data_IF_175232001638
#
_entry.id   IF_175232001638
#
_cell.length_a   1.000
_cell.length_b   1.000
_cell.length_c   1.000
_cell.angle_alpha   90.00
_cell.angle_beta   90.00
_cell.angle_gamma   90.00
#
_symmetry.space_group_name_H-M   'P 1'
#
loop_
_entity.id
_entity.type
_entity.pdbx_description
1 polymer ?
#
# COMPACT_ATOMS: atom_id res chain seq x y z
N UNK A 1 3.45 10.81 20.35
CA UNK A 1 2.49 9.82 21.05
C UNK A 1 3.22 8.45 20.38
N UNK A 2 3.58 8.09 19.02
CA UNK A 2 3.89 7.06 18.73
C UNK A 2 5.28 6.88 19.15
N UNK A 3 5.99 7.56 19.57
CA UNK A 3 7.63 6.81 19.99
C UNK A 3 7.19 6.17 21.59
N UNK A 4 6.53 7.29 22.67
CA UNK A 4 5.70 6.88 23.30
C UNK A 4 5.07 5.18 23.52
N UNK A 5 4.07 5.02 22.75
CA UNK A 5 3.58 3.81 22.56
C UNK A 5 4.86 2.67 22.32
N UNK A 6 5.32 2.94 21.16
CA UNK A 6 6.91 2.19 21.52
C UNK A 6 7.61 1.60 22.85
N UNK A 7 8.02 2.66 23.37
CA UNK A 7 8.46 2.60 24.25
C UNK A 7 7.86 2.13 25.72
N UNK A 8 6.13 1.82 25.30
CA UNK A 8 5.63 1.18 26.40
C UNK A 8 5.44 -0.26 26.24
N UNK A 9 5.52 -0.37 24.96
CA UNK A 9 5.39 -2.02 24.00
C UNK A 9 3.75 -2.09 23.88
N UNK A 10 3.30 -0.90 23.40
CA UNK A 10 2.00 -0.67 22.64
C UNK A 10 2.03 -0.65 21.43
N UNK A 11 1.29 -1.28 20.68
CA UNK A 11 0.70 -1.23 19.45
C UNK A 11 0.80 0.00 18.56
N UNK A 12 1.38 0.31 17.84
CA UNK A 12 1.16 2.16 17.45
C UNK A 12 -0.11 2.23 16.33
N UNK A 13 -0.97 1.35 16.00
CA UNK A 13 -2.05 1.23 15.36
C UNK A 13 -2.85 1.72 16.27
N UNK A 14 -2.84 1.51 17.68
CA UNK A 14 -3.91 2.00 18.61
C UNK A 14 -3.55 3.32 18.68
N UNK A 15 -2.25 4.19 18.36
CA UNK A 15 -1.90 5.74 19.12
C UNK A 15 -2.41 6.40 17.49
N UNK A 16 -1.88 5.79 16.22
CA UNK A 16 -2.21 6.37 14.95
C UNK A 16 -3.69 6.71 14.93
N UNK A 17 -4.44 6.56 15.19
CA UNK A 17 -6.38 7.33 15.14
C UNK A 17 -6.13 9.05 16.18
N UNK A 18 -5.60 8.94 16.91
CA UNK A 18 -5.73 10.01 18.27
C UNK A 18 -4.41 11.01 17.80
N UNK A 19 -3.38 11.02 16.56
CA UNK A 19 -2.71 11.77 15.84
C UNK A 19 -3.56 12.78 15.19
N UNK A 20 -3.86 14.34 15.27
CA UNK A 20 -4.62 15.39 14.79
C UNK A 20 -4.61 15.11 13.48
N UNK A 21 -5.28 15.07 12.18
CA UNK A 21 -5.04 14.99 10.89
C UNK A 21 -4.29 16.32 10.62
N UNK A 22 -3.52 16.35 9.62
CA UNK A 22 -2.74 17.76 9.15
C UNK A 22 -3.23 17.01 7.63
N UNK A 23 -4.24 17.26 6.88
CA UNK A 23 -4.57 17.30 5.80
C UNK A 23 -5.44 17.80 5.09
N UNK A 24 -5.97 18.99 6.02
CA UNK A 24 -6.41 20.57 5.45
C UNK A 24 -5.12 21.62 5.88
N UNK A 25 -4.03 21.68 6.21
CA UNK A 25 -3.12 22.26 6.45
C UNK A 25 -2.05 21.86 5.32
N UNK A 26 -1.81 20.29 4.86
CA UNK A 26 -1.19 19.83 3.91
C UNK A 26 -1.41 20.44 2.62
N UNK A 27 -2.97 20.43 2.53
CA UNK A 27 -3.73 20.80 1.42
C UNK A 27 -3.40 22.45 1.11
N UNK A 28 -3.41 23.53 1.99
CA UNK A 28 -3.50 24.72 2.26
C UNK A 28 -2.04 25.44 1.41
N UNK A 29 -1.22 24.47 2.23
CA UNK A 29 0.78 24.39 2.10
C UNK A 29 1.01 24.30 0.62
N UNK A 30 0.14 23.61 -0.13
CA UNK A 30 0.39 23.05 -1.12
C UNK A 30 -0.80 23.10 -2.90
N UNK A 31 -1.69 24.04 -2.08
CA UNK A 31 -2.39 24.77 -3.39
C UNK A 31 -1.66 25.87 -3.95
N UNK A 32 -0.88 26.67 -3.76
CA UNK A 32 0.32 27.77 -4.49
C UNK A 32 1.43 26.66 -5.17
N UNK A 33 1.79 25.36 -5.51
CA UNK A 33 2.67 24.83 -5.94
C UNK A 33 2.30 25.44 -7.52
N UNK A 34 3.34 24.98 -8.29
CA UNK A 34 3.32 25.21 -10.16
C UNK A 34 2.00 24.12 -10.92
N UNK A 35 1.51 24.46 -11.61
CA UNK A 35 0.52 23.47 -12.10
C UNK A 35 1.28 21.74 -12.05
N UNK A 36 2.57 21.68 -12.29
CA UNK A 36 3.46 20.41 -12.75
C UNK A 36 3.65 19.60 -11.03
N UNK A 37 3.25 20.38 -10.33
CA UNK A 37 3.06 19.80 -9.35
C UNK A 37 1.61 19.97 -8.10
N UNK A 38 0.79 18.75 -8.60
CA UNK A 38 -0.11 18.76 -7.76
C UNK A 38 0.07 18.92 -6.51
N UNK A 39 -1.41 19.66 -6.05
CA UNK A 39 -1.37 19.88 -4.05
C UNK A 39 -1.64 18.22 -3.72
N UNK A 40 -1.50 18.41 -2.50
CA UNK A 40 -1.42 17.47 -1.47
C UNK A 40 -3.04 16.09 -1.75
N UNK A 41 -4.38 17.13 -1.79
CA UNK A 41 -5.69 15.94 -2.76
C UNK A 41 -5.48 16.11 -4.09
N UNK A 42 -4.58 16.53 -5.09
CA UNK A 42 -4.38 16.57 -5.86
C UNK A 42 -3.21 15.27 -6.33
N UNK A 43 -2.27 15.14 -5.63
CA UNK A 43 -1.65 14.08 -5.47
C UNK A 43 -2.52 12.47 -4.92
N UNK A 44 -3.11 12.94 -3.67
CA UNK A 44 -4.30 11.95 -3.75
C UNK A 44 -4.98 10.86 -4.45
N UNK A 45 -5.70 12.18 -5.58
CA UNK A 45 -6.35 11.32 -6.17
C UNK A 45 -5.82 10.84 -7.61
N UNK A 46 -4.62 10.65 -8.20
CA UNK A 46 -4.12 10.57 -8.85
C UNK A 46 -2.46 9.36 -8.58
N UNK A 47 -2.83 9.08 -7.68
CA UNK A 47 -1.70 7.93 -6.64
C UNK A 47 -1.67 6.50 -7.21
N UNK A 48 -2.47 6.62 -8.58
CA UNK A 48 -1.79 4.83 -8.72
C UNK A 48 -1.20 3.96 -8.60
N UNK A 49 -0.27 4.83 -8.69
CA UNK A 49 1.60 4.27 -8.68
C UNK A 49 1.62 3.51 -7.41
N UNK A 50 0.68 3.66 -6.32
CA UNK A 50 0.98 2.88 -4.99
C UNK A 50 0.27 1.61 -5.05
N UNK A 51 -0.48 1.31 -5.89
CA UNK A 51 -0.86 -0.05 -6.18
C UNK A 51 -0.99 -0.99 -7.22
N UNK A 52 -1.02 -2.18 -6.17
CA UNK A 52 -0.98 -3.65 -6.92
C UNK A 52 0.60 -3.89 -8.14
N UNK A 53 0.22 -3.95 -9.54
CA UNK A 53 1.09 -3.78 -10.44
C UNK A 53 1.60 -2.42 -11.04
N UNK A 54 0.75 -1.62 -10.46
CA UNK A 54 0.92 0.08 -10.84
C UNK A 54 2.06 0.22 -9.61
N UNK A 55 1.90 0.37 -8.73
CA UNK A 55 3.21 -0.19 -7.86
C UNK A 55 4.53 -0.80 -8.11
N UNK A 56 4.70 -1.82 -8.78
CA UNK A 56 5.78 -2.52 -9.09
C UNK A 56 6.27 -2.20 -10.51
N UNK A 57 6.00 -1.33 -11.11
CA UNK A 57 6.15 -0.55 -12.76
C UNK A 57 6.99 0.47 -12.15
N UNK A 58 6.31 1.32 -11.25
CA UNK A 58 7.08 2.27 -10.56
C UNK A 58 8.52 2.10 -9.83
N UNK A 59 8.40 0.99 -8.79
CA UNK A 59 9.79 0.75 -8.25
C UNK A 59 10.31 0.23 -9.17
N UNK A 60 10.21 -0.83 -10.79
CA UNK A 60 11.07 -1.29 -11.53
C UNK A 60 11.61 0.35 -12.64
N UNK A 61 10.61 0.92 -13.09
CA UNK A 61 11.32 2.30 -13.72
C UNK A 61 12.30 2.88 -11.97
N UNK A 62 12.22 2.96 -11.37
CA UNK A 62 12.61 4.25 -10.62
C UNK A 62 13.99 3.55 -9.99
N UNK A 63 14.01 2.22 -9.90
CA UNK A 63 15.16 1.33 -9.52
C UNK A 63 16.11 1.12 -10.64
N UNK A 64 15.64 1.05 -12.07
CA UNK A 64 16.44 0.55 -13.55
C UNK A 64 17.09 2.25 -13.33
N UNK A 65 16.76 3.39 -13.18
CA UNK A 65 17.51 4.52 -13.06
C UNK A 65 18.26 4.48 -12.28
N UNK A 66 17.82 4.34 -11.01
CA UNK A 66 19.33 4.19 -10.20
C UNK A 66 20.26 3.70 -10.35
N UNK A 67 20.16 1.91 -10.71
CA UNK A 67 21.06 1.60 -11.13
C UNK A 67 21.93 1.83 -12.28
N UNK A 68 21.41 2.22 -13.07
CA UNK A 68 21.95 3.05 -14.21
C UNK A 68 22.95 4.31 -14.06
N UNK A 69 21.98 5.07 -13.32
CA UNK A 69 23.27 6.58 -12.46
C UNK A 69 24.37 5.84 -11.49
N UNK A 70 24.11 4.26 -10.92
CA UNK A 70 24.83 3.96 -10.36
C UNK A 70 26.78 3.48 -10.98
N UNK A 71 26.09 2.80 -11.83
CA UNK A 71 27.09 2.68 -12.68
C UNK A 71 27.72 3.16 -13.60
N UNK A 72 27.35 4.10 -13.71
CA UNK A 72 27.89 5.75 -14.17
C UNK A 72 28.71 6.65 -13.27
N UNK A 73 28.65 5.91 -12.23
CA UNK A 73 29.47 6.32 -10.65
C UNK A 73 29.04 6.86 -9.47
N UNK A 74 28.09 7.76 -9.70
CA UNK A 74 27.06 8.54 -8.78
C UNK A 74 26.43 8.30 -7.68
N UNK A 75 27.29 7.27 -7.02
CA UNK A 75 26.82 6.13 -5.93
C UNK A 75 25.46 7.16 -4.86
N UNK A 76 25.71 8.47 -4.71
CA UNK A 76 24.36 9.35 -4.00
C UNK A 76 23.58 9.71 -4.43
N UNK A 77 23.56 10.13 -5.88
CA UNK A 77 22.26 10.27 -6.60
C UNK A 77 21.44 8.62 -6.89
N UNK A 78 22.36 8.15 -7.05
CA UNK A 78 21.66 6.55 -7.03
C UNK A 78 20.71 6.23 -6.02
N UNK A 79 21.51 6.49 -4.83
CA UNK A 79 20.74 5.89 -3.43
C UNK A 79 19.23 6.82 -3.39
N UNK A 80 19.69 8.21 -3.48
CA UNK A 80 18.42 9.26 -3.39
C UNK A 80 17.65 8.64 -4.59
N UNK A 81 17.52 8.50 -5.44
CA UNK A 81 16.75 7.85 -6.57
C UNK A 81 15.95 6.87 -6.35
N UNK A 82 17.02 5.73 -5.90
CA UNK A 82 16.54 4.27 -5.37
C UNK A 82 15.57 4.29 -4.19
N UNK A 83 15.84 5.09 -2.73
CA UNK A 83 15.01 5.62 -1.92
C UNK A 83 13.74 6.07 -2.43
N UNK A 84 13.18 6.66 -3.00
CA UNK A 84 12.17 7.17 -4.02
C UNK A 84 11.24 5.75 -4.42
N UNK A 85 12.34 5.20 -5.19
CA UNK A 85 12.07 4.08 -5.69
C UNK A 85 11.32 2.65 -4.84
N UNK A 86 12.03 3.05 -3.57
CA UNK A 86 11.98 1.62 -2.51
C UNK A 86 10.67 1.64 -1.72
N UNK A 87 10.10 3.59 -1.95
CA UNK A 87 8.35 3.97 -1.86
C UNK A 87 7.56 2.60 -2.04
N UNK A 88 7.93 2.41 -3.65
CA UNK A 88 6.71 1.65 -4.30
C UNK A 88 6.86 0.61 -3.65
N UNK A 89 8.33 -0.19 -3.64
CA UNK A 89 8.45 -1.57 -3.35
C UNK A 89 7.54 -1.62 -1.65
N UNK A 90 8.30 -0.83 -1.01
CA UNK A 90 7.22 -0.92 0.51
C UNK A 90 6.02 -0.93 -0.27
N UNK A 91 4.97 -0.02 -0.56
CA UNK A 91 4.03 -0.06 -1.09
C UNK A 91 3.33 -1.64 -1.14
N UNK A 92 4.15 -2.49 -1.67
CA UNK A 92 3.75 -4.24 -1.86
C UNK A 92 4.14 -4.70 -0.84
N UNK A 93 4.14 -4.22 0.30
CA UNK A 93 4.35 -5.15 1.24
C UNK A 93 2.59 -4.81 2.43
N UNK A 94 2.05 -3.60 1.70
CA UNK A 94 0.89 -3.10 2.28
C UNK A 94 -0.20 -3.82 1.78
N UNK A 95 -0.78 -4.43 2.65
CA UNK A 95 -2.46 -5.18 2.32
C UNK A 95 -3.76 -4.38 1.35
N UNK A 96 -3.58 -2.94 2.38
CA UNK A 96 -4.49 -2.01 1.30
C UNK A 96 -3.96 -1.73 -0.15
N UNK A 97 -2.77 -2.28 -0.41
CA UNK A 97 -1.95 -1.41 -1.75
C UNK A 97 -2.16 -2.55 -2.56
N UNK A 98 -2.46 -4.14 -2.36
CA UNK A 98 -2.25 -4.96 -3.11
C UNK A 98 -3.99 -5.58 -4.06
N UNK A 99 -4.62 -5.52 -3.28
CA UNK A 99 -6.14 -5.79 -3.44
C UNK A 99 -7.04 -4.35 -3.93
N UNK A 100 -6.81 -3.56 -3.70
CA UNK A 100 -7.72 -2.27 -4.07
C UNK A 100 -7.73 -1.79 -5.50
N UNK A 101 -8.71 -1.77 -6.29
CA UNK A 101 -8.57 -1.98 -7.63
C UNK A 101 -8.54 -0.17 -8.15
N UNK A 102 -7.47 0.58 -7.43
CA UNK A 102 -7.15 1.90 -7.56
C UNK A 102 -7.73 2.22 -8.78
N UNK A 103 -6.66 2.45 -9.79
CA UNK A 103 -7.23 2.51 -11.62
C UNK A 103 -8.97 2.73 -11.65
N UNK A 104 -9.47 1.69 -11.32
CA UNK A 104 -10.93 1.17 -11.36
C UNK A 104 -11.89 2.02 -10.77
N UNK A 105 -11.42 2.52 -9.31
CA UNK A 105 -12.25 3.11 -8.05
C UNK A 105 -11.59 4.49 -8.38
N UNK A 106 -11.46 5.41 -9.58
CA UNK A 106 -11.60 6.44 -9.51
C UNK A 106 -12.49 7.61 -10.41
N UNK A 107 -12.76 8.53 -9.83
CA UNK A 107 -13.70 9.75 -10.53
C UNK A 107 -13.53 11.09 -10.61
N UNK A 108 -13.82 11.86 -11.58
CA UNK A 108 -14.11 13.07 -11.20
C UNK A 108 -14.48 14.34 -9.92
N UNK A 109 -15.15 13.61 -9.10
CA UNK A 109 -16.10 13.83 -7.82
C UNK A 109 -15.69 13.51 -6.79
N UNK A 110 -14.62 12.11 -6.75
CA UNK A 110 -14.15 12.12 -5.52
C UNK A 110 -14.80 10.56 -5.02
N UNK A 111 -15.82 10.38 -5.36
CA UNK A 111 -16.40 9.57 -4.54
C UNK A 111 -16.09 7.80 -4.64
N UNK A 112 -15.57 7.40 -5.98
CA UNK A 112 -15.10 6.01 -6.19
C UNK A 112 -13.52 6.60 -5.26
N UNK A 113 -13.05 7.68 -5.35
CA UNK A 113 -11.82 7.38 -4.65
C UNK A 113 -11.84 7.17 -3.30
N UNK A 114 -12.67 7.80 -2.25
CA UNK A 114 -13.50 7.49 -1.34
C UNK A 114 -13.64 5.96 -0.92
N UNK A 115 -14.58 4.99 -1.68
CA UNK A 115 -14.78 4.03 -1.76
C UNK A 115 -12.93 3.42 -1.78
N UNK A 116 -11.96 3.27 -2.46
CA UNK A 116 -10.84 2.89 -2.85
C UNK A 116 -10.36 3.07 -1.20
N UNK A 117 -10.41 4.31 -0.95
CA UNK A 117 -9.66 4.17 0.70
C UNK A 117 -10.32 3.85 1.73
N UNK A 118 -11.68 2.96 1.52
CA UNK A 118 -12.12 2.19 2.48
C UNK A 118 -12.00 0.77 2.24
N UNK A 119 -12.06 0.26 1.04
CA UNK A 119 -11.10 -0.72 0.49
C UNK A 119 -9.40 -1.23 1.16
N UNK A 120 -9.00 -0.07 1.03
CA UNK A 120 -7.64 -0.27 1.19
C UNK A 120 -7.37 0.08 2.74
N UNK A 121 -8.17 0.40 3.55
CA UNK A 121 -8.40 0.76 5.08
C UNK A 121 -9.01 -0.58 5.61
N UNK A 122 -9.57 -1.45 4.92
CA UNK A 122 -10.07 -2.64 5.66
C UNK A 122 -9.32 -4.07 5.28
N UNK A 123 -8.69 -3.57 4.14
CA UNK A 123 -7.45 -5.07 4.28
C UNK A 123 -6.02 -4.18 4.38
N UNK A 124 -5.58 -3.21 4.90
CA UNK A 124 -4.80 -3.05 5.72
C UNK A 124 -4.85 -3.26 7.46
N UNK A 125 -6.37 -2.84 7.80
CA UNK A 125 -6.22 -3.58 9.19
C UNK A 125 -6.41 -4.49 9.23
N UNK A 126 -7.23 -5.82 8.55
CA UNK A 126 -7.44 -7.28 8.74
C UNK A 126 -6.69 -8.05 8.42
N UNK A 127 -5.62 -6.94 7.22
CA UNK A 127 -4.31 -7.78 6.84
C UNK A 127 -5.05 -9.49 5.66
N UNK A 128 -3.38 -9.59 4.63
CA UNK A 128 -4.10 -10.36 3.55
C UNK A 128 -2.96 -11.48 3.95
N UNK A 129 -3.33 -13.17 3.75
CA UNK A 129 -1.99 -13.76 3.82
C UNK A 129 -1.61 -13.55 2.30
N UNK A 130 -0.09 -14.00 2.27
CA UNK A 130 0.91 -13.67 1.04
C UNK A 130 2.07 -14.86 0.83
N UNK A 131 2.36 -14.80 0.15
CA UNK A 131 3.56 -15.43 -0.52
C UNK A 131 4.89 -14.93 -1.13
N UNK A 132 5.74 -15.38 -0.99
CA UNK A 132 6.89 -15.04 -1.90
C UNK A 132 7.61 -15.61 -3.30
N UNK A 133 8.26 -15.31 -4.21
CA UNK A 133 8.86 -16.18 -5.28
C UNK A 133 9.90 -16.82 -4.40
N UNK A 134 10.25 -16.80 -3.10
CA UNK A 134 11.13 -17.77 -2.52
C UNK A 134 10.33 -18.97 -1.40
N UNK A 135 9.23 -18.84 -1.90
CA UNK A 135 8.61 -19.91 -0.96
C UNK A 135 8.17 -19.35 0.24
N UNK A 136 8.11 -18.22 0.85
CA UNK A 136 8.20 -17.52 2.54
C UNK A 136 6.74 -17.38 2.55
N UNK A 137 5.82 -17.77 3.17
CA UNK A 137 4.35 -17.24 3.08
C UNK A 137 4.29 -16.02 4.15
N UNK A 138 2.88 -15.45 4.70
CA UNK A 138 3.23 -14.47 5.87
C UNK A 138 1.87 -14.13 5.87
N UNK A 139 1.30 -13.68 6.82
CA UNK A 139 0.27 -12.70 7.00
C UNK A 139 0.96 -11.52 7.35
N UNK A 140 -0.11 -10.12 6.34
CA UNK A 140 0.51 -9.11 6.30
C UNK A 140 -0.48 -8.32 6.59
N UNK A 141 -0.23 -7.06 7.40
CA UNK A 141 -1.00 -5.82 7.24
C UNK A 141 -0.39 -4.49 6.73
N UNK A 142 -0.94 -3.39 6.97
CA UNK A 142 -0.21 -2.07 6.16
C UNK A 142 -0.63 -1.40 6.67
N UNK A 143 -0.24 0.15 6.35
CA UNK A 143 0.48 1.58 6.47
C UNK A 143 0.71 1.71 8.40
N UNK A 144 -0.36 1.91 8.97
CA UNK A 144 -0.39 2.34 10.49
C UNK A 144 0.15 0.67 11.09
N UNK A 145 0.05 -0.65 10.37
CA UNK A 145 -0.04 -1.72 11.14
C UNK A 145 1.65 -2.53 11.08
N UNK A 146 2.54 -1.45 10.50
CA UNK A 146 4.18 -2.16 9.90
C UNK A 146 4.95 -2.34 11.51
N UNK A 147 4.84 -1.30 12.54
CA UNK A 147 5.41 -1.53 14.01
C UNK A 147 4.89 -2.42 14.57
N UNK A 148 3.66 -2.95 14.64
CA UNK A 148 2.74 -3.75 15.40
C UNK A 148 2.85 -4.91 15.19
N UNK A 149 3.38 -5.49 16.45
CA UNK A 149 3.94 -6.77 17.14
C UNK A 149 3.67 -7.73 16.13
N UNK A 150 1.98 -8.21 15.83
CA UNK A 150 1.71 -8.99 15.15
C UNK A 150 2.22 -8.93 13.62
N UNK A 151 2.69 -7.36 13.19
CA UNK A 151 3.52 -7.23 11.84
C UNK A 151 4.88 -7.55 11.21
N UNK A 152 5.60 -8.41 12.47
CA UNK A 152 7.25 -8.13 11.85
C UNK A 152 7.55 -9.33 11.41
N UNK A 153 6.81 -10.11 10.92
CA UNK A 153 7.44 -10.89 9.50
C UNK A 153 7.06 -10.20 8.43
N UNK A 154 6.35 -9.21 8.19
CA UNK A 154 5.91 -8.55 7.35
C UNK A 154 7.22 -7.60 6.83
N UNK A 155 7.31 -6.66 8.14
CA UNK A 155 8.69 -6.16 8.31
C UNK A 155 9.84 -6.69 7.82
N UNK A 156 9.81 -7.86 8.19
CA UNK A 156 11.40 -8.40 8.28
C UNK A 156 11.38 -9.22 6.40
N UNK A 157 10.27 -9.43 5.43
CA UNK A 157 10.43 -9.37 4.61
C UNK A 157 10.01 -8.01 3.95
N UNK A 158 9.94 -6.79 4.15
CA UNK A 158 9.73 -5.62 3.51
C UNK A 158 11.38 -5.30 3.58
N UNK A 159 11.88 -5.43 4.78
CA UNK A 159 13.26 -5.05 5.06
C UNK A 159 14.53 -5.44 4.46
N UNK A 160 13.95 -7.16 3.81
CA UNK A 160 14.83 -7.82 3.30
C UNK A 160 15.12 -7.24 1.56
N UNK A 161 13.94 -7.14 1.11
CA UNK A 161 13.17 -6.65 0.07
C UNK A 161 14.08 -5.27 -0.45
N UNK A 162 14.39 -3.80 0.75
CA UNK A 162 14.56 -2.83 0.52
C UNK A 162 16.33 -3.03 0.72
N UNK A 163 16.88 -4.03 1.39
CA UNK A 163 18.31 -4.66 1.89
C UNK A 163 18.84 -4.79 0.26
N UNK A 164 18.13 -5.86 -0.12
CA UNK A 164 18.04 -6.40 -1.35
C UNK A 164 18.52 -5.30 -2.58
N UNK A 165 17.28 -4.21 -2.76
CA UNK A 165 17.34 -3.28 -3.81
C UNK A 165 18.57 -2.43 -3.62
N UNK A 166 18.97 -2.25 -2.05
CA UNK A 166 20.19 -1.29 -1.66
C UNK A 166 21.61 -1.89 -2.43
N UNK A 167 21.67 -2.99 -1.80
CA UNK A 167 22.62 -3.61 -2.29
C UNK A 167 22.97 -4.16 -4.05
N UNK A 168 21.90 -4.28 -4.94
CA UNK A 168 22.07 -4.13 -6.29
C UNK A 168 22.56 -2.16 -6.86
N UNK A 169 21.76 -1.27 -5.80
CA UNK A 169 22.76 -0.35 -6.22
C UNK A 169 24.51 0.01 -5.89
N UNK A 170 24.39 -0.61 -4.77
CA UNK A 170 26.35 -0.45 -4.57
C UNK A 170 26.95 -1.29 -5.53
N UNK A 171 26.40 -2.64 -5.86
CA UNK A 171 27.14 -3.51 -7.01
C UNK A 171 27.25 -3.09 -8.48
N UNK A 172 26.06 -2.30 -9.09
CA UNK A 172 26.00 -1.55 -9.78
C UNK A 172 27.03 -0.38 -10.08
N UNK A 173 27.26 0.44 -8.48
CA UNK A 173 28.14 1.18 -8.54
C UNK A 173 29.26 0.69 -8.62
N UNK A 174 29.68 -0.34 -7.95
CA UNK A 174 31.16 -1.22 -7.82
C UNK A 174 31.69 -1.69 -9.12
N UNK A 175 30.86 -2.61 -9.86
CA UNK A 175 30.93 -3.64 -10.96
C UNK A 175 31.08 -2.52 -12.45
N UNK A 176 30.15 -1.71 -12.36
CA UNK A 176 29.70 -0.85 -13.65
C UNK A 176 28.86 -1.36 -14.19
N UNK A 177 28.05 -2.87 -14.04
CA UNK A 177 26.97 -3.13 -14.50
C UNK A 177 25.33 -3.68 -13.47
N UNK A 178 24.90 -3.54 -14.86
CA UNK A 178 23.15 -3.34 -13.67
C UNK A 178 22.59 -4.95 -13.81
N UNK A 179 22.02 -5.17 -13.32
CA UNK A 179 21.19 -6.48 -13.89
C UNK A 179 20.36 -5.85 -14.31
N UNK A 180 19.81 -7.05 -15.30
CA UNK A 180 18.31 -7.18 -16.23
C UNK A 180 17.48 -6.84 -15.98
N UNK A 181 16.43 -5.98 -16.79
CA UNK A 181 15.05 -5.78 -16.14
C UNK A 181 14.49 -7.01 -16.56
N UNK A 182 13.18 -7.20 -16.18
CA UNK A 182 12.78 -6.81 -14.96
C UNK A 182 13.28 -7.62 -13.61
N UNK A 183 14.55 -8.18 -13.82
CA UNK A 183 14.83 -9.63 -13.04
C UNK A 183 16.01 -8.55 -11.74
N UNK A 184 14.96 -8.15 -10.79
CA UNK A 184 15.14 -7.26 -9.75
C UNK A 184 15.42 -8.72 -8.41
N UNK A 185 16.42 -8.19 -7.81
CA UNK A 185 16.11 -9.60 -6.51
C UNK A 185 15.61 -9.00 -5.57
N UNK A 186 14.92 -7.77 -5.11
CA UNK A 186 14.27 -7.37 -4.57
C UNK A 186 12.64 -8.36 -4.44
N UNK A 187 12.18 -8.59 -5.64
CA UNK A 187 10.74 -8.98 -5.55
C UNK A 187 11.27 -10.73 -5.38
N UNK A 188 12.13 -10.84 -5.01
CA UNK A 188 12.56 -12.28 -4.15
C UNK A 188 11.43 -12.14 -3.24
N UNK A 189 11.58 -11.40 -2.37
CA UNK A 189 10.76 -11.14 -1.05
C UNK A 189 9.57 -10.74 -1.25
N UNK A 190 8.97 -10.31 -2.60
CA UNK A 190 8.00 -9.60 -2.17
C UNK A 190 6.35 -10.31 -2.50
N UNK A 191 5.68 -9.91 -1.69
CA UNK A 191 4.28 -10.71 -1.87
C UNK A 191 4.06 -11.09 -3.48
N UNK A 192 3.41 -11.95 -4.34
CA UNK A 192 2.83 -12.40 -5.37
C UNK A 192 1.10 -12.18 -5.40
N UNK A 193 1.13 -11.27 -6.40
CA UNK A 193 0.02 -10.77 -6.01
C UNK A 193 -1.48 -11.51 -6.62
N UNK A 194 -1.11 -12.56 -7.51
CA UNK A 194 -2.51 -12.95 -8.22
C UNK A 194 -2.60 -14.78 -7.04
N UNK A 195 -1.64 -14.67 -5.56
CA UNK A 195 -1.13 -15.46 -4.20
C UNK A 195 -2.37 -15.04 -3.53
N UNK A 196 -2.58 -13.73 -3.61
CA UNK A 196 -2.77 -13.15 -1.97
C UNK A 196 -4.52 -13.72 -1.59
N UNK A 197 -4.43 -14.01 -0.52
CA UNK A 197 -5.42 -14.78 -0.14
C UNK A 197 -6.21 -13.52 1.19
N UNK A 198 -7.06 -13.95 2.07
CA UNK A 198 -7.89 -13.42 2.51
C UNK A 198 -8.91 -14.05 3.46
N UNK A 199 -9.36 -13.83 4.56
CA UNK A 199 -11.01 -14.14 4.96
C UNK A 199 -11.69 -13.43 4.65
N UNK A 200 -11.37 -12.15 4.42
CA UNK A 200 -12.19 -11.02 4.03
C UNK A 200 -12.56 -11.04 2.51
N UNK A 201 -13.89 -11.31 2.10
CA UNK A 201 -13.96 -11.19 0.47
C UNK A 201 -13.55 -9.73 -0.13
N UNK A 202 -13.07 -9.23 -1.34
CA UNK A 202 -12.78 -7.65 -1.74
C UNK A 202 -14.04 -6.86 -1.11
N UNK A 203 -13.87 -5.85 -0.91
CA UNK A 203 -15.14 -4.64 -0.81
C UNK A 203 -15.64 -4.44 -2.29
N UNK A 204 -14.38 -4.40 -3.43
CA UNK A 204 -14.37 -3.85 -4.80
C UNK A 204 -13.73 -4.88 -5.53
N UNK A 205 -14.09 -5.52 -6.85
CA UNK A 205 -13.17 -6.35 -7.34
C UNK A 205 -12.71 -5.75 -8.92
N UNK A 206 -11.82 -5.73 -9.41
CA UNK A 206 -11.49 -5.38 -10.29
C UNK A 206 -12.18 -5.35 -11.10
N UNK A 207 -13.61 -6.18 -12.03
CA UNK A 207 -14.19 -6.12 -12.74
C UNK A 207 -15.34 -4.75 -12.21
N UNK A 208 -15.46 -3.99 -11.24
CA UNK A 208 -16.19 -3.04 -10.50
C UNK A 208 -17.20 -3.72 -9.97
N UNK A 209 -17.50 -5.01 -9.23
CA UNK A 209 -18.21 -5.49 -9.05
C UNK A 209 -18.18 -5.13 -7.50
N UNK A 210 -19.13 -4.56 -6.58
CA UNK A 210 -18.71 -3.93 -4.88
C UNK A 210 -19.75 -5.33 -4.12
N UNK A 211 -19.13 -5.73 -3.37
CA UNK A 211 -19.72 -6.75 -1.82
C UNK A 211 -21.12 -6.23 -2.10
N UNK A 212 -22.04 -7.41 -2.11
CA UNK A 212 -23.44 -7.23 -1.95
C UNK A 212 -23.94 -6.19 -0.58
N UNK A 213 -23.40 -7.26 0.55
CA UNK A 213 -23.69 -6.64 2.00
C UNK A 213 -22.44 -6.22 2.79
N UNK A 214 -22.67 -5.01 2.67
CA UNK A 214 -20.95 -3.99 3.48
C UNK A 214 -20.97 -4.54 4.71
N UNK A 215 -21.74 -5.60 5.24
CA UNK A 215 -22.04 -5.24 6.67
C UNK A 215 -21.58 -6.78 7.23
N UNK A 216 -20.73 -7.94 6.00
CA UNK A 216 -20.23 -9.42 5.90
C UNK A 216 -19.24 -9.29 5.50
N UNK A 217 -18.19 -9.13 6.05
CA UNK A 217 -16.80 -8.86 5.01
C UNK A 217 -16.34 -9.93 4.72
N UNK A 218 -16.70 -11.43 4.84
CA UNK A 218 -16.92 -12.68 4.51
C UNK A 218 -17.18 -13.73 3.65
N UNK A 219 -18.41 -12.62 3.12
CA UNK A 219 -19.28 -13.37 2.18
C UNK A 219 -19.28 -12.97 0.84
N UNK A 220 -18.85 -13.18 0.05
CA UNK A 220 -17.88 -13.43 -1.24
C UNK A 220 -19.29 -13.20 -1.99
N UNK A 221 -20.33 -12.64 -2.14
CA UNK A 221 -21.63 -12.08 -2.67
C UNK A 221 -21.54 -10.26 -3.43
N UNK A 222 -21.21 -10.47 -5.14
CA UNK A 222 -21.51 -9.42 -5.28
C UNK A 222 -22.46 -8.45 -6.28
N UNK A 223 -22.62 -7.37 -6.30
CA UNK A 223 -23.55 -6.82 -7.08
C UNK A 223 -22.75 -5.42 -7.92
N UNK A 224 -23.27 -4.98 -8.91
CA UNK A 224 -22.73 -3.76 -10.12
C UNK A 224 -24.05 -2.97 -9.61
N UNK A 225 -25.59 -3.00 -8.65
CA UNK A 225 -26.38 -2.15 -8.39
C UNK A 225 -26.05 -1.29 -7.39
N UNK A 226 -25.51 -0.33 -7.88
CA UNK A 226 -25.06 0.13 -6.26
C UNK A 226 -24.14 2.03 -6.97
N UNK A 227 -24.30 2.58 -6.15
CA UNK A 227 -23.35 4.50 -6.44
C UNK A 227 -22.31 4.89 -5.44
N UNK A 228 -21.48 4.93 -6.00
CA UNK A 228 -20.34 5.09 -4.82
C UNK A 228 -20.13 5.85 -4.19
N UNK A 229 -21.21 7.33 -4.11
CA UNK A 229 -21.25 8.09 -3.29
C UNK A 229 -22.19 7.24 -2.51
N UNK A 230 -23.27 6.64 -2.68
CA UNK A 230 -24.44 6.42 -1.56
C UNK A 230 -23.21 5.21 -0.77
N UNK A 231 -22.59 4.25 -1.63
CA UNK A 231 -21.34 3.39 -1.21
C UNK A 231 -20.96 3.72 0.25
N UNK A 232 -20.09 5.17 -0.42
CA UNK A 232 -19.09 5.75 0.58
C UNK A 232 -20.28 6.23 1.96
N UNK A 233 -21.34 6.79 2.31
CA UNK A 233 -21.74 6.89 3.00
C UNK A 233 -22.44 5.92 3.54
N UNK A 234 -23.06 4.73 3.68
CA UNK A 234 -23.16 3.35 3.96
C UNK A 234 -22.06 2.85 4.67
N UNK A 235 -20.76 2.96 4.36
CA UNK A 235 -20.00 2.29 4.49
C UNK A 235 -19.35 3.34 6.01
N UNK A 236 -19.32 4.69 5.97
CA UNK A 236 -19.15 5.89 6.81
C UNK A 236 -20.28 5.60 8.10
N UNK A 237 -21.53 5.34 7.73
CA UNK A 237 -22.61 5.37 8.59
C UNK A 237 -22.80 4.05 9.49
N UNK A 238 -22.32 2.78 8.72
CA UNK A 238 -22.07 1.32 9.50
C UNK A 238 -21.21 1.49 10.96
N UNK A 239 -20.12 2.23 10.32
CA UNK A 239 -19.32 2.74 11.93
C UNK A 239 -18.23 1.35 11.82
N UNK A 240 -18.24 0.41 10.97
CA UNK A 240 -17.19 -1.09 10.53
C UNK A 240 -16.03 -0.60 10.53
N UNK A 241 -15.94 0.27 9.41
CA UNK A 241 -14.30 1.16 8.94
C UNK A 241 -14.26 1.98 10.42
N UNK A 242 -14.65 2.16 11.52
CA UNK A 242 -13.89 2.84 12.47
C UNK A 242 -13.01 1.92 13.35
N UNK A 243 -11.84 2.81 14.14
CA UNK A 243 -11.10 1.82 14.65
C UNK A 243 -11.63 1.49 15.59
N UNK A 244 -10.94 0.38 16.05
CA UNK A 244 -10.30 -1.27 15.32
C UNK A 244 -11.29 -1.51 14.31
N UNK A 245 -11.03 -1.40 12.73
CA UNK A 245 -11.53 -2.43 12.00
C UNK A 245 -11.21 -3.98 12.01
N UNK A 246 -12.44 -4.61 12.05
CA UNK A 246 -12.34 -5.86 12.60
C UNK A 246 -13.30 -6.55 11.45
N UNK A 247 -12.63 -7.78 11.60
CA UNK A 247 -13.61 -9.06 10.76
C UNK A 247 -14.58 -8.93 11.42
N UNK A 248 -15.84 -9.43 10.69
CA UNK A 248 -17.15 -9.44 11.01
C UNK A 248 -18.09 -10.96 11.45
N UNK A 249 -18.71 -11.20 12.01
CA UNK A 249 -19.47 -12.41 12.65
C UNK A 249 -19.54 -13.55 11.54
N UNK A 250 -19.48 -13.02 10.25
CA UNK A 250 -19.72 -13.85 9.43
C UNK A 250 -18.37 -14.54 8.83
N UNK A 251 -17.48 -14.33 9.20
CA UNK A 251 -15.73 -14.71 9.27
C UNK A 251 -15.75 -15.94 10.17
N UNK A 252 -15.11 -16.70 9.29
CA UNK A 252 -15.13 -17.82 10.08
C UNK A 252 -13.67 -18.10 10.28
N UNK A 253 -13.20 -17.92 11.57
CA UNK A 253 -11.79 -17.81 12.26
C UNK A 253 -11.14 -18.54 12.31
#
# INVERSE_FOLDING_TARGET
>A
MVQAALDKGQDPSTVYPQIPDVSAQLQLYTLARPDECPSYLGLAKINWDHFGTDARTAYNACHSVALQVAASGNLQLAYAMNAFGDHFLQDSFAAGHMRTPRRKLHDSVGAADLCAKFMHDEDNAIGLSVKSPIGRAWHTYGDKRLLDKEDVSNKNEAWNAVRISADEIYNAWKTKTVPAYPNYGAWNYAPILNEVQSIVAPLFRADGQRRADIKKRCQAKYTNNYWYWSTALDLKASGLWNYPIKPTSDCKI
#
